data_IF_828999897407
#
_entry.id   IF_828999897407
#
_cell.length_a   1.000
_cell.length_b   1.000
_cell.length_c   1.000
_cell.angle_alpha   90.00
_cell.angle_beta   90.00
_cell.angle_gamma   90.00
#
_symmetry.space_group_name_H-M   'P 1'
#
loop_
_entity.id
_entity.type
_entity.pdbx_description
1 polymer ?
#
# COMPACT_ATOMS: atom_id res chain seq x y z
N UNK A 1 7.17 -2.83 8.53
CA UNK A 1 5.86 -1.87 8.65
C UNK A 1 5.92 -1.77 7.04
N UNK A 2 3.87 -1.81 6.92
CA UNK A 2 3.82 -1.53 5.42
C UNK A 2 3.85 -0.20 5.08
N UNK A 3 4.32 0.73 5.22
CA UNK A 3 3.82 2.04 4.59
C UNK A 3 4.91 2.16 3.47
N UNK A 4 4.29 2.69 2.50
CA UNK A 4 4.92 3.02 1.55
C UNK A 4 5.77 4.26 2.13
N UNK A 5 7.17 3.78 0.98
CA UNK A 5 8.38 5.23 0.94
C UNK A 5 8.00 6.12 0.35
N UNK A 6 8.65 7.18 0.71
CA UNK A 6 8.40 8.80 -0.17
C UNK A 6 8.38 8.47 -1.87
N UNK A 7 9.66 7.54 -2.14
CA UNK A 7 9.97 7.35 -3.39
C UNK A 7 9.11 6.39 -4.02
N UNK A 8 8.53 5.69 -3.34
CA UNK A 8 7.91 3.69 -3.66
C UNK A 8 6.59 4.08 -3.90
N UNK A 9 6.13 2.94 -5.04
CA UNK A 9 4.61 3.39 -5.56
C UNK A 9 3.59 2.15 -4.39
N UNK A 10 4.62 0.96 -4.10
CA UNK A 10 4.16 0.12 -3.34
C UNK A 10 4.23 0.51 -1.91
N UNK A 11 3.18 -0.50 -0.56
CA UNK A 11 3.07 -0.38 0.41
C UNK A 11 1.60 0.70 0.83
N UNK A 12 1.38 0.59 1.96
CA UNK A 12 -0.01 0.85 2.64
C UNK A 12 0.15 2.53 2.83
N UNK A 13 -1.12 3.07 2.31
CA UNK A 13 -0.83 4.60 1.98
C UNK A 13 -1.93 4.86 0.97
N UNK A 14 -2.27 6.34 0.95
CA UNK A 14 -3.10 7.08 -0.14
C UNK A 14 -2.75 7.25 -1.32
N UNK A 15 -3.46 7.84 -2.15
CA UNK A 15 -3.04 8.58 -3.86
C UNK A 15 -2.01 9.64 -3.23
N UNK A 16 -0.84 9.73 -4.24
CA UNK A 16 0.35 10.61 -3.70
C UNK A 16 -0.53 12.48 -4.55
N UNK A 17 -0.44 13.36 -3.96
CA UNK A 17 -0.84 14.70 -4.43
C UNK A 17 -0.17 14.53 -5.62
N UNK A 18 -0.40 15.32 -6.45
CA UNK A 18 0.52 15.48 -7.35
C UNK A 18 0.07 16.90 -7.95
N UNK A 19 -1.08 17.47 -7.82
CA UNK A 19 -1.77 18.84 -8.01
C UNK A 19 -2.94 19.19 -6.78
N UNK A 20 -2.90 20.36 -6.75
CA UNK A 20 -3.83 21.32 -5.78
C UNK A 20 -5.18 20.79 -6.20
N UNK A 21 -5.61 20.29 -7.83
CA UNK A 21 -6.49 20.38 -8.15
C UNK A 21 -7.44 18.82 -8.23
N UNK A 22 -6.80 18.06 -7.54
CA UNK A 22 -6.44 16.07 -7.68
C UNK A 22 -8.06 16.31 -6.87
N UNK A 23 -8.82 15.22 -7.01
CA UNK A 23 -9.68 14.75 -6.39
C UNK A 23 -8.94 13.42 -6.09
N UNK A 24 -9.32 13.71 -4.62
CA UNK A 24 -8.08 11.96 -4.09
C UNK A 24 -9.78 10.98 -3.29
N UNK A 25 -9.90 9.97 -3.73
CA UNK A 25 -10.16 9.41 -3.02
C UNK A 25 -10.48 9.32 -1.40
N UNK A 26 -11.29 8.86 -0.93
CA UNK A 26 -11.54 8.55 0.87
C UNK A 26 -11.61 7.57 0.83
N UNK A 27 -10.21 6.84 0.76
CA UNK A 27 -10.33 5.54 1.39
C UNK A 27 -7.99 5.00 1.56
N UNK A 28 -8.00 4.06 2.38
CA UNK A 28 -6.78 3.88 2.61
C UNK A 28 -6.36 1.89 1.26
N UNK A 29 -4.94 2.57 1.26
CA UNK A 29 -4.94 1.56 0.10
C UNK A 29 -3.22 0.74 0.45
N UNK A 30 -3.44 -0.25 0.24
CA UNK A 30 -1.85 -0.89 0.19
C UNK A 30 -1.93 -1.70 -1.37
N UNK A 31 -0.78 -0.98 -2.10
CA UNK A 31 -0.52 -1.12 -3.19
C UNK A 31 0.95 -2.13 -3.65
N UNK A 32 0.80 -3.45 -3.95
CA UNK A 32 1.54 -4.70 -4.01
C UNK A 32 2.43 -5.06 -5.74
N UNK A 33 3.15 -5.11 -5.80
CA UNK A 33 3.72 -5.84 -7.12
C UNK A 33 3.27 -7.31 -7.30
N UNK A 34 2.32 -7.71 -7.94
CA UNK A 34 2.34 -9.05 -8.05
C UNK A 34 3.10 -10.01 -9.29
N UNK A 35 3.31 -9.00 -10.16
CA UNK A 35 4.12 -10.13 -11.49
C UNK A 35 5.02 -8.69 -11.68
N UNK A 36 6.56 -9.14 -12.51
CA UNK A 36 6.88 -10.71 -12.29
C UNK A 36 7.49 -10.90 -10.45
N UNK A 37 7.60 -12.11 -10.37
CA UNK A 37 7.85 -12.86 -9.13
C UNK A 37 9.17 -12.39 -8.60
N UNK A 38 10.58 -11.75 -9.68
CA UNK A 38 11.26 -11.41 -8.42
C UNK A 38 11.38 -9.87 -8.51
N UNK A 39 10.22 -9.17 -8.43
CA UNK A 39 9.94 -7.82 -7.91
C UNK A 39 9.11 -7.77 -6.69
N UNK A 40 8.94 -8.92 -6.23
CA UNK A 40 7.83 -8.99 -5.09
C UNK A 40 8.80 -8.49 -3.90
N UNK A 41 8.41 -7.55 -3.00
CA UNK A 41 8.60 -6.53 -2.08
C UNK A 41 8.18 -7.76 -0.90
N UNK A 42 8.33 -8.76 -0.67
CA UNK A 42 7.69 -9.25 0.64
C UNK A 42 7.76 -8.75 1.50
N UNK A 43 8.33 -7.96 2.00
CA UNK A 43 8.82 -7.11 3.74
C UNK A 43 7.36 -6.14 3.86
N UNK A 44 6.88 -5.85 2.93
CA UNK A 44 5.77 -5.20 2.21
C UNK A 44 4.10 -6.16 2.71
N UNK A 45 4.52 -7.48 2.40
CA UNK A 45 3.03 -8.23 2.59
C UNK A 45 2.87 -8.88 3.95
N UNK A 46 1.47 -8.28 4.19
CA UNK A 46 0.98 -8.65 5.37
C UNK A 46 1.49 -10.35 6.17
N UNK A 47 2.06 -10.64 6.60
CA UNK A 47 2.56 -11.88 7.15
C UNK A 47 0.86 -12.42 7.61
N UNK A 48 -0.04 -12.18 7.74
CA UNK A 48 -0.98 -12.52 8.73
C UNK A 48 -1.95 -11.51 8.54
N UNK A 49 -3.70 -12.19 8.58
CA UNK A 49 -4.42 -11.06 9.00
C UNK A 49 -4.20 -11.88 10.64
N UNK A 50 -3.33 -10.99 11.42
CA UNK A 50 -4.33 -10.53 13.00
C UNK A 50 -5.42 -10.91 12.66
N UNK A 51 -6.84 -12.20 12.83
CA UNK A 51 -7.55 -12.32 12.76
C UNK A 51 -8.19 -10.91 12.97
N UNK A 52 -9.04 -10.28 12.01
CA UNK A 52 -9.91 -8.95 12.44
C UNK A 52 -11.35 -9.46 13.10
N UNK A 53 -10.75 -9.83 14.87
CA UNK A 53 -11.84 -10.02 16.08
C UNK A 53 -12.53 -9.04 16.22
N UNK A 54 -13.76 -9.12 15.14
CA UNK A 54 -14.75 -8.80 15.16
C UNK A 54 -15.73 -8.88 16.80
N UNK A 55 -15.39 -7.47 17.46
CA UNK A 55 -16.15 -7.51 18.90
C UNK A 55 -17.33 -6.79 18.33
#
# INVERSE_FOLDING_TARGET
MYLREENDIEGYGNDMVLSEQQKLDWTDRLYLAIYPEDQYKFQLWPEKPEAVTVW
#
